data_IF_689960500106
#
_entry.id   IF_689960500106
#
_cell.length_a   1.000
_cell.length_b   1.000
_cell.length_c   1.000
_cell.angle_alpha   90.00
_cell.angle_beta   90.00
_cell.angle_gamma   90.00
#
_symmetry.space_group_name_H-M   'P 1'
#
loop_
_entity.id
_entity.type
_entity.pdbx_description
1 polymer ?
#
# COMPACT_ATOMS: atom_id res chain seq x y z
N UNK A 1 10.44 -6.33 -16.22
CA UNK A 1 10.83 -5.93 -14.56
C UNK A 1 9.37 -6.09 -13.99
N UNK A 2 9.51 -6.80 -12.52
CA UNK A 2 8.54 -7.35 -11.88
C UNK A 2 7.29 -6.48 -11.43
N UNK A 3 8.21 -4.91 -11.50
CA UNK A 3 7.19 -3.66 -11.11
C UNK A 3 6.96 -3.87 -9.55
N UNK A 4 7.45 -4.82 -9.00
CA UNK A 4 7.64 -4.85 -7.20
C UNK A 4 7.05 -3.75 -6.39
N UNK A 5 6.95 -3.79 -5.21
CA UNK A 5 7.04 -3.07 -4.15
C UNK A 5 6.60 -3.88 -2.88
N UNK A 6 7.94 -3.59 -2.34
CA UNK A 6 8.30 -4.17 -0.83
C UNK A 6 7.50 -3.35 0.41
N UNK A 7 7.37 -4.32 1.39
CA UNK A 7 7.33 -3.22 2.64
C UNK A 7 8.01 -4.59 4.03
N UNK A 8 8.81 -3.65 4.85
CA UNK A 8 9.04 -4.76 6.24
C UNK A 8 9.28 -3.76 7.17
N UNK A 9 9.46 -4.47 8.22
CA UNK A 9 9.46 -3.75 9.62
C UNK A 9 11.25 -3.80 9.93
N UNK A 10 11.65 -3.01 10.07
CA UNK A 10 13.44 -3.28 10.02
C UNK A 10 13.99 -2.14 11.03
N UNK A 11 15.45 -2.53 11.65
CA UNK A 11 15.94 -1.44 12.10
C UNK A 11 16.65 -0.34 11.43
N UNK A 12 16.56 -0.57 9.67
CA UNK A 12 17.02 0.40 9.02
C UNK A 12 16.26 1.41 8.73
N UNK A 13 16.70 2.51 8.85
CA UNK A 13 15.88 3.76 8.12
C UNK A 13 15.91 4.09 6.58
N UNK A 14 16.90 3.52 5.96
CA UNK A 14 16.45 3.53 4.30
C UNK A 14 16.71 2.26 4.09
N UNK A 15 16.55 2.21 2.54
CA UNK A 15 17.17 1.16 1.70
C UNK A 15 18.04 0.74 1.72
N UNK A 16 18.50 -0.68 2.06
CA UNK A 16 19.63 -1.61 2.12
C UNK A 16 20.54 -1.27 0.26
N UNK A 17 21.47 -0.97 0.62
CA UNK A 17 22.99 -1.41 -0.90
C UNK A 17 23.31 -2.66 -0.82
N UNK A 18 24.25 -2.70 -2.13
CA UNK A 18 24.58 -4.44 -2.93
C UNK A 18 25.65 -4.33 -0.90
N UNK A 19 26.08 -3.97 -0.22
CA UNK A 19 26.93 -4.79 1.05
C UNK A 19 26.01 -5.04 2.38
N UNK A 20 24.67 -3.89 2.15
CA UNK A 20 24.08 -4.14 3.67
C UNK A 20 22.85 -5.37 3.21
N UNK A 21 22.36 -5.83 2.14
CA UNK A 21 21.38 -6.62 2.05
C UNK A 21 21.83 -7.97 3.23
N UNK A 22 23.04 -8.93 3.40
CA UNK A 22 23.04 -9.78 4.40
C UNK A 22 22.47 -9.66 5.60
N UNK A 23 22.99 -7.89 6.09
CA UNK A 23 22.35 -7.58 7.25
C UNK A 23 21.14 -7.01 7.36
N UNK A 24 20.62 -6.50 6.53
CA UNK A 24 19.25 -5.71 6.22
C UNK A 24 18.25 -7.29 6.26
N UNK A 25 18.43 -8.68 5.84
CA UNK A 25 17.65 -9.79 5.76
C UNK A 25 17.40 -10.59 6.90
N UNK A 26 18.90 -10.44 8.14
CA UNK A 26 19.13 -10.46 9.40
C UNK A 26 18.17 -9.69 10.71
N UNK A 27 17.84 -8.47 10.19
CA UNK A 27 17.36 -7.36 10.96
C UNK A 27 15.96 -7.02 10.48
N UNK A 28 15.42 -7.53 9.04
CA UNK A 28 13.75 -6.99 8.95
C UNK A 28 13.18 -8.22 9.42
N UNK A 29 12.29 -7.60 9.41
CA UNK A 29 10.83 -8.61 9.75
C UNK A 29 10.34 -9.37 8.45
N UNK A 30 8.43 -9.72 8.86
CA UNK A 30 8.03 -9.88 7.64
C UNK A 30 7.86 -9.38 6.37
N UNK A 31 8.46 -9.50 5.20
CA UNK A 31 8.13 -8.73 4.34
C UNK A 31 6.99 -9.10 3.51
N UNK A 32 5.86 -8.09 2.96
CA UNK A 32 4.92 -8.17 2.41
C UNK A 32 5.19 -7.40 0.77
N UNK A 33 4.80 -8.20 -0.21
CA UNK A 33 4.69 -7.72 -1.64
C UNK A 33 3.92 -7.66 -2.39
N UNK A 34 3.61 -6.48 -2.78
CA UNK A 34 2.44 -5.66 -3.77
C UNK A 34 3.21 -5.62 -5.28
N UNK A 35 2.49 -5.52 -6.28
CA UNK A 35 2.85 -5.45 -7.92
C UNK A 35 2.29 -4.31 -8.38
N UNK A 36 2.74 -3.45 -9.32
CA UNK A 36 2.34 -2.45 -10.18
C UNK A 36 1.40 -1.40 -8.89
N UNK A 37 1.96 -1.12 -7.79
CA UNK A 37 0.66 -0.25 -6.93
C UNK A 37 1.64 -0.63 -5.31
N UNK A 38 1.36 0.52 -4.84
CA UNK A 38 1.40 0.33 -3.40
C UNK A 38 0.27 0.72 -2.14
N UNK A 39 -0.57 -1.01 -1.75
CA UNK A 39 -1.39 -1.40 -0.83
C UNK A 39 -2.13 0.07 0.07
N UNK A 40 -2.94 0.18 -0.46
CA UNK A 40 -4.23 1.23 0.63
C UNK A 40 -3.38 1.53 2.14
N UNK A 41 -4.00 -0.18 2.92
CA UNK A 41 -2.99 -0.37 3.62
C UNK A 41 -2.13 0.16 4.20
N UNK A 42 -1.06 -0.01 3.32
CA UNK A 42 0.68 0.58 3.90
C UNK A 42 0.58 1.77 3.71
N UNK A 43 -0.21 2.21 2.15
CA UNK A 43 0.14 3.94 2.77
C UNK A 43 -0.67 5.02 3.97
N UNK A 44 -1.85 3.48 4.61
CA UNK A 44 -2.22 4.37 5.96
C UNK A 44 -0.94 4.52 7.07
N UNK A 45 -0.17 3.87 6.87
CA UNK A 45 1.25 3.88 7.82
C UNK A 45 1.69 5.18 7.88
N UNK A 46 1.91 5.87 6.80
CA UNK A 46 2.90 6.82 6.29
C UNK A 46 1.69 8.21 6.44
N UNK A 47 3.21 9.56 6.08
CA UNK A 47 2.53 10.98 5.63
C UNK A 47 3.45 12.15 5.08
N UNK A 48 3.22 12.95 4.59
CA UNK A 48 3.92 13.19 3.21
C UNK A 48 5.31 13.55 4.01
N UNK A 49 5.84 13.98 5.52
CA UNK A 49 6.80 13.80 5.50
C UNK A 49 7.87 12.57 5.80
N UNK A 50 7.43 11.38 5.69
CA UNK A 50 8.04 9.71 5.36
C UNK A 50 8.53 10.07 4.05
N UNK A 51 8.17 10.75 2.86
CA UNK A 51 8.43 10.31 1.68
C UNK A 51 9.87 10.75 1.60
N UNK A 52 10.89 10.05 1.35
CA UNK A 52 12.57 9.89 1.25
C UNK A 52 12.91 9.88 -0.20
N UNK A 53 14.49 10.07 -0.60
CA UNK A 53 14.75 9.91 -1.83
C UNK A 53 16.03 8.77 -1.81
N UNK A 54 15.99 7.82 -2.38
CA UNK A 54 17.26 6.83 -2.71
C UNK A 54 17.87 6.87 -4.35
N UNK A 55 18.93 6.66 -3.98
CA UNK A 55 19.86 6.65 -5.09
C UNK A 55 19.50 5.15 -5.48
N UNK A 56 19.05 4.87 -6.78
CA UNK A 56 19.23 3.48 -7.86
C UNK A 56 19.99 2.95 -7.91
N UNK A 57 20.29 1.73 -7.59
CA UNK A 57 21.22 0.73 -7.56
C UNK A 57 21.77 0.74 -9.43
N UNK A 58 23.00 0.52 -9.71
CA UNK A 58 23.68 0.62 -10.68
C UNK A 58 22.89 0.14 -12.17
N UNK A 59 22.79 -0.93 -11.90
CA UNK A 59 22.13 -1.99 -12.71
C UNK A 59 20.49 -1.39 -13.13
N UNK A 60 20.19 -0.86 -12.15
CA UNK A 60 18.53 -0.56 -12.42
C UNK A 60 18.30 0.64 -13.42
N UNK A 61 19.05 1.53 -13.56
CA UNK A 61 19.24 2.90 -14.61
C UNK A 61 20.27 2.90 -15.14
N UNK A 62 20.47 2.96 -16.49
CA UNK A 62 21.36 3.13 -17.48
C UNK A 62 22.17 4.88 -17.02
N UNK A 63 21.75 5.98 -16.30
CA UNK A 63 21.98 6.94 -15.34
C UNK A 63 21.61 7.31 -13.66
N UNK A 64 22.75 7.52 -13.55
CA UNK A 64 22.40 8.12 -11.70
C UNK A 64 20.71 8.77 -11.82
N UNK A 65 19.80 7.89 -11.24
CA UNK A 65 18.69 8.37 -10.88
C UNK A 65 18.08 8.12 -9.20
N UNK A 66 17.41 9.03 -9.00
CA UNK A 66 16.73 8.97 -7.51
C UNK A 66 15.02 8.06 -7.74
N UNK A 67 15.05 7.18 -7.10
CA UNK A 67 13.70 7.12 -6.67
C UNK A 67 12.80 7.34 -5.10
N UNK A 68 11.77 7.78 -5.66
CA UNK A 68 11.05 7.75 -3.56
C UNK A 68 10.59 6.21 -2.93
N UNK A 69 10.59 6.70 -2.09
CA UNK A 69 10.73 5.60 -0.83
C UNK A 69 9.96 6.32 0.35
N UNK A 70 9.39 5.11 1.07
CA UNK A 70 8.30 5.47 1.73
C UNK A 70 9.20 4.92 3.45
N UNK A 71 9.67 5.91 4.45
CA UNK A 71 10.33 5.68 5.69
C UNK A 71 9.97 6.37 6.80
N UNK A 72 8.74 5.23 7.84
CA UNK A 72 8.57 5.99 9.43
C UNK A 72 9.43 5.27 10.72
N UNK A 73 9.44 5.66 11.90
CA UNK A 73 9.31 5.22 13.12
C UNK A 73 8.15 3.88 13.11
N UNK A 74 8.14 2.85 13.44
CA UNK A 74 6.98 1.71 13.52
C UNK A 74 5.87 2.60 14.17
N UNK A 75 6.43 3.31 15.55
CA UNK A 75 5.79 3.74 16.48
C UNK A 75 4.39 4.74 15.99
N UNK A 76 4.83 5.60 15.35
CA UNK A 76 4.49 6.59 14.10
C UNK A 76 3.44 5.75 13.17
N UNK A 77 3.82 5.25 13.20
CA UNK A 77 2.63 4.29 11.52
C UNK A 77 1.71 3.84 12.58
N UNK A 78 2.01 3.01 13.79
CA UNK A 78 1.08 2.23 14.06
C UNK A 78 -0.23 3.31 15.04
N UNK A 79 0.35 4.65 15.19
CA UNK A 79 -0.66 5.70 15.78
C UNK A 79 -1.45 6.48 14.55
N UNK A 80 -0.76 6.23 13.33
CA UNK A 80 -1.30 6.62 12.44
C UNK A 80 -2.67 6.17 11.69
N UNK A 81 -2.11 4.49 11.72
CA UNK A 81 -3.12 3.30 11.45
C UNK A 81 -4.43 3.50 12.30
N UNK A 82 -4.03 3.60 13.64
CA UNK A 82 -5.16 3.90 14.75
C UNK A 82 -5.97 4.93 14.68
N UNK A 83 -5.24 6.12 14.24
CA UNK A 83 -6.09 7.58 13.94
C UNK A 83 -7.09 7.41 12.38
N UNK A 84 -6.46 7.20 11.76
CA UNK A 84 -7.36 6.55 10.34
C UNK A 84 -8.36 5.75 10.65
N UNK A 85 -8.33 4.81 11.83
CA UNK A 85 -9.16 3.55 11.68
C UNK A 85 -10.87 4.01 11.64
N UNK A 86 -11.35 5.21 12.23
CA UNK A 86 -12.69 5.54 12.30
C UNK A 86 -13.12 6.16 11.09
N UNK A 87 -12.39 6.48 9.58
CA UNK A 87 -12.90 6.89 8.54
C UNK A 87 -12.38 5.54 8.02
N UNK A 88 -11.21 4.69 7.75
CA UNK A 88 -11.61 3.47 7.45
C UNK A 88 -12.23 3.19 7.43
N UNK A 89 -13.24 2.45 8.46
CA UNK A 89 -14.21 1.39 9.02
C UNK A 89 -15.02 2.33 8.51
N UNK A 90 -15.28 3.59 8.39
CA UNK A 90 -16.76 4.15 6.98
C UNK A 90 -16.72 3.89 5.39
N UNK A 91 -15.31 3.76 5.40
CA UNK A 91 -15.02 3.27 3.96
C UNK A 91 -14.81 2.06 3.42
N UNK A 92 -14.43 1.44 3.81
CA UNK A 92 -14.46 -0.23 4.01
C UNK A 92 -15.28 -0.86 4.19
N UNK A 93 -16.46 -0.47 5.23
CA UNK A 93 -17.18 -1.54 5.94
C UNK A 93 -16.83 -2.95 6.72
N UNK A 94 -17.59 -2.94 7.58
CA UNK A 94 -17.35 -3.84 8.82
C UNK A 94 -16.20 -4.78 8.54
N UNK A 95 -16.49 -5.75 7.68
CA UNK A 95 -15.36 -7.18 6.88
C UNK A 95 -14.47 -7.06 6.14
N UNK A 96 -13.98 -5.89 5.43
CA UNK A 96 -12.54 -5.15 5.21
C UNK A 96 -11.66 -4.71 6.99
N UNK A 97 -13.12 -3.48 7.56
CA UNK A 97 -12.39 -3.01 8.40
C UNK A 97 -11.66 -3.63 9.96
N UNK A 98 -12.32 -5.60 9.74
CA UNK A 98 -11.55 -6.23 10.40
C UNK A 98 -10.26 -6.71 10.03
N UNK A 99 -9.91 -6.60 8.83
CA UNK A 99 -8.54 -7.12 7.88
C UNK A 99 -7.90 -6.20 8.18
N UNK A 100 -8.16 -4.62 8.43
CA UNK A 100 -7.52 -3.49 8.45
C UNK A 100 -7.05 -3.44 9.70
N UNK A 101 -8.09 -3.68 11.11
CA UNK A 101 -7.50 -3.67 12.32
C UNK A 101 -6.55 -5.05 12.75
N UNK A 102 -6.60 -6.07 11.93
CA UNK A 102 -5.48 -7.40 11.29
C UNK A 102 -3.95 -6.61 11.17
N UNK A 103 -4.52 -6.45 10.17
CA UNK A 103 -3.20 -5.76 9.48
C UNK A 103 -2.08 -4.35 10.59
N UNK A 104 -2.95 -3.72 11.40
CA UNK A 104 -2.52 -2.65 12.40
C UNK A 104 -1.80 -4.07 13.19
N UNK A 105 -2.51 -5.13 14.07
CA UNK A 105 -2.02 -5.74 14.61
C UNK A 105 -0.86 -6.51 14.34
N UNK A 106 -0.55 -6.93 13.19
CA UNK A 106 0.62 -7.34 12.36
C UNK A 106 2.05 -6.54 12.42
N UNK A 107 1.44 -5.13 12.35
CA UNK A 107 2.42 -4.23 12.40
C UNK A 107 2.59 -4.25 13.24
N UNK A 108 2.14 -4.21 14.96
CA UNK A 108 2.00 -4.01 16.20
C UNK A 108 3.13 -5.42 16.66
N UNK A 109 3.15 -6.36 16.04
CA UNK A 109 4.15 -7.69 16.52
C UNK A 109 5.60 -7.61 16.31
N UNK A 110 5.37 -6.86 15.34
CA UNK A 110 7.31 -6.97 14.43
C UNK A 110 7.55 -6.13 15.57
N UNK A 111 9.06 -6.50 16.08
CA UNK A 111 9.88 -6.05 16.82
C UNK A 111 11.21 -5.12 16.32
N UNK A 112 11.03 -4.52 15.07
CA UNK A 112 11.53 -3.69 14.46
C UNK A 112 11.28 -2.19 14.93
N UNK A 113 12.49 -1.20 14.69
CA UNK A 113 11.57 0.19 14.79
C UNK A 113 11.39 1.01 13.61
N UNK A 114 11.25 0.46 12.40
CA UNK A 114 11.01 1.41 11.37
C UNK A 114 9.83 0.59 10.48
N UNK A 115 8.88 1.31 9.86
CA UNK A 115 8.93 0.52 8.56
C UNK A 115 8.72 0.90 7.51
N UNK A 116 9.58 0.44 6.74
CA UNK A 116 10.28 0.31 5.07
C UNK A 116 9.57 -0.03 4.06
N UNK A 117 8.81 1.14 2.85
CA UNK A 117 8.67 0.61 1.87
C UNK A 117 9.25 1.13 0.36
N UNK A 118 9.94 -0.18 0.04
CA UNK A 118 10.85 0.00 -1.29
C UNK A 118 9.58 -0.57 -2.59
N UNK A 119 10.25 1.08 -3.42
CA UNK A 119 9.80 1.30 -4.13
C UNK A 119 10.04 1.72 -5.89
N UNK A 120 11.85 1.34 -5.96
CA UNK A 120 13.07 1.39 -6.58
C UNK A 120 11.97 0.45 -8.31
N UNK A 121 11.52 -0.35 -8.28
CA UNK A 121 10.82 -0.77 -9.45
C UNK A 121 9.97 -0.25 -9.94
N UNK A 122 8.89 0.07 -8.79
CA UNK A 122 7.79 1.36 -9.35
C UNK A 122 8.42 2.68 -9.91
N UNK A 123 9.13 3.02 -9.35
CA UNK A 123 10.07 4.57 -9.64
C UNK A 123 9.80 4.53 -10.91
N UNK A 124 10.80 3.42 -11.20
CA UNK A 124 11.34 3.27 -13.28
C UNK A 124 10.01 3.70 -13.78
N UNK A 125 9.12 2.93 -13.71
CA UNK A 125 7.85 3.17 -14.80
C UNK A 125 7.47 4.65 -15.42
N UNK A 126 8.12 5.70 -14.32
CA UNK A 126 7.32 6.63 -14.79
C UNK A 126 8.60 8.19 -14.88
N UNK A 127 8.49 8.91 -15.23
CA UNK A 127 9.63 10.32 -15.00
C UNK A 127 9.97 10.56 -13.73
N UNK A 128 11.07 10.45 -14.12
CA UNK A 128 12.05 10.90 -12.41
C UNK A 128 11.75 12.19 -11.56
N UNK A 129 10.94 11.48 -10.43
CA UNK A 129 10.34 12.03 -9.17
C UNK A 129 8.80 12.50 -9.41
N UNK A 130 8.02 11.96 -10.46
CA UNK A 130 6.64 11.95 -10.48
C UNK A 130 6.03 10.63 -9.33
N UNK A 131 6.48 9.72 -9.22
CA UNK A 131 6.09 9.20 -7.51
C UNK A 131 6.16 9.56 -6.65
N UNK A 132 6.98 10.73 -6.75
CA UNK A 132 7.70 11.46 -5.40
C UNK A 132 6.61 12.32 -4.92
N UNK A 133 5.59 13.17 -6.26
CA UNK A 133 4.58 13.84 -6.50
C UNK A 133 3.40 13.66 -6.21
N UNK A 134 3.44 12.30 -6.60
CA UNK A 134 2.29 11.29 -6.09
C UNK A 134 1.92 10.82 -4.82
N UNK A 135 3.01 10.54 -4.27
CA UNK A 135 3.32 10.53 -2.75
C UNK A 135 3.00 11.29 -1.95
N UNK A 136 3.33 12.56 -2.09
CA UNK A 136 3.17 13.29 -1.44
C UNK A 136 1.92 14.04 -2.05
N UNK A 137 1.00 13.97 -3.10
CA UNK A 137 -0.52 13.95 -2.98
C UNK A 137 -1.92 13.46 -2.44
N UNK A 138 -0.78 11.85 -2.45
CA UNK A 138 -2.07 10.42 -1.67
C UNK A 138 -2.01 10.87 -0.36
N UNK A 139 -0.64 11.39 0.08
CA UNK A 139 -0.76 10.94 1.67
C UNK A 139 -1.54 12.54 2.41
N UNK A 140 -1.02 13.34 1.61
CA UNK A 140 -1.83 15.03 1.71
C UNK A 140 -3.41 14.34 2.01
N UNK A 141 -4.01 13.92 1.12
CA UNK A 141 -5.24 13.49 1.04
C UNK A 141 -5.64 12.24 2.30
N UNK A 142 -4.97 11.72 2.84
CA UNK A 142 -5.25 10.66 3.66
C UNK A 142 -5.14 11.38 5.06
N UNK A 143 -4.20 12.40 5.21
CA UNK A 143 -4.30 13.17 6.19
C UNK A 143 -5.41 14.31 6.48
N UNK A 144 -5.91 14.83 5.04
CA UNK A 144 -7.15 15.46 4.84
C UNK A 144 -8.09 14.99 5.46
N UNK A 145 -8.47 13.84 4.94
CA UNK A 145 -9.52 12.57 5.36
C UNK A 145 -9.94 12.28 6.62
N UNK A 146 -8.82 12.20 7.93
CA UNK A 146 -8.62 12.52 9.15
C UNK A 146 -9.66 13.58 9.49
N UNK A 147 -9.65 14.70 8.95
CA UNK A 147 -9.67 16.01 9.43
C UNK A 147 -10.96 16.09 9.10
N UNK A 148 -11.54 15.84 7.79
CA UNK A 148 -12.88 15.60 7.26
C UNK A 148 -13.77 14.59 7.75
N UNK A 149 -13.36 13.38 8.71
CA UNK A 149 -13.87 12.56 8.60
C UNK A 149 -14.53 11.79 7.76
N UNK A 150 -13.92 12.01 6.56
CA UNK A 150 -14.37 11.08 5.10
C UNK A 150 -12.98 10.39 4.48
N UNK A 151 -13.28 9.70 3.89
CA UNK A 151 -11.99 8.92 3.22
C UNK A 151 -12.19 9.65 1.81
N UNK A 152 -11.82 10.85 1.22
CA UNK A 152 -11.38 11.24 0.24
C UNK A 152 -10.74 10.77 -0.98
N UNK A 153 -10.86 9.90 -1.67
CA UNK A 153 -10.12 9.28 -2.36
C UNK A 153 -10.01 9.95 -3.77
N UNK A 154 -8.65 10.76 -4.20
CA UNK A 154 -8.40 11.13 -5.60
C UNK A 154 -8.18 10.41 -6.67
N UNK A 155 -8.03 10.33 -7.98
CA UNK A 155 -7.35 9.60 -8.66
C UNK A 155 -6.45 9.64 -7.93
N UNK A 156 -5.49 10.41 -7.80
CA UNK A 156 -3.47 10.16 -7.82
C UNK A 156 -3.59 9.06 -6.63
N UNK A 157 -4.41 9.03 -5.48
CA UNK A 157 -4.50 7.93 -3.85
C UNK A 157 -5.30 6.43 -4.88
N UNK A 158 -6.44 6.78 -5.43
CA UNK A 158 -6.96 5.32 -5.88
C UNK A 158 -5.99 4.84 -7.21
N UNK A 159 -4.88 5.46 -7.92
CA UNK A 159 -4.29 5.06 -9.05
C UNK A 159 -2.69 4.36 -7.92
N UNK A 160 -2.31 5.28 -7.00
CA UNK A 160 -1.40 4.60 -6.21
C UNK A 160 -1.65 3.47 -5.27
N UNK A 161 -2.90 3.17 -5.26
CA UNK A 161 -3.20 1.96 -4.40
C UNK A 161 -3.99 0.74 -5.21
N UNK A 162 -3.51 0.90 -6.53
CA UNK A 162 -3.74 0.04 -7.57
C UNK A 162 -5.78 -0.22 -7.65
N UNK A 163 -6.68 0.68 -7.23
CA UNK A 163 -7.69 1.46 -7.65
C UNK A 163 -8.22 1.46 -8.04
N UNK A 164 -9.32 1.01 -9.21
CA UNK A 164 -9.93 1.87 -10.19
C UNK A 164 -10.41 2.71 -9.70
N UNK A 165 -11.11 3.98 -10.44
CA UNK A 165 -11.45 4.88 -9.93
C UNK A 165 -13.19 5.61 -10.88
N UNK A 166 -13.99 5.57 -9.59
CA UNK A 166 -13.97 6.22 -8.32
C UNK A 166 -14.31 4.83 -7.37
N UNK A 167 -13.32 4.54 -6.54
CA UNK A 167 -12.64 3.02 -5.64
C UNK A 167 -14.51 2.83 -5.15
N UNK A 168 -14.76 1.71 -5.11
CA UNK A 168 -15.33 1.18 -3.96
C UNK A 168 -14.73 0.18 -3.23
N UNK A 169 -13.98 0.60 -2.32
CA UNK A 169 -13.20 -0.39 -1.36
C UNK A 169 -13.58 -1.50 -0.38
N UNK A 170 -15.42 -1.32 -0.53
CA UNK A 170 -15.91 -2.59 0.15
C UNK A 170 -15.84 -3.67 -1.15
N UNK A 171 -15.56 -3.54 -1.97
CA UNK A 171 -15.50 -5.22 -3.20
C UNK A 171 -14.54 -5.51 -3.31
N UNK A 172 -13.16 -4.77 -3.18
CA UNK A 172 -12.09 -5.06 -3.10
C UNK A 172 -11.72 -6.64 -2.43
N UNK A 173 -10.89 -7.51 -2.86
CA UNK A 173 -10.54 -8.44 -2.31
C UNK A 173 -8.99 -8.32 -0.99
N UNK A 174 -8.75 -9.18 -0.14
CA UNK A 174 -7.89 -8.51 0.52
C UNK A 174 -6.53 -8.17 0.04
N UNK A 175 -6.10 -9.09 -0.47
CA UNK A 175 -4.45 -8.83 -1.32
C UNK A 175 -4.31 -7.59 -2.07
N UNK A 176 -5.42 -6.81 -2.54
CA UNK A 176 -5.53 -5.32 -3.45
C UNK A 176 -5.26 -4.14 -1.97
N UNK A 177 -5.96 -4.40 -1.19
CA UNK A 177 -6.06 -3.37 0.11
C UNK A 177 -4.78 -3.53 0.22
N UNK A 178 -4.03 -5.00 0.84
CA UNK A 178 -2.89 -5.22 1.97
C UNK A 178 -2.08 -5.82 1.33
N UNK A 179 -1.60 -6.16 0.27
CA UNK A 179 -0.12 -6.76 -0.10
C UNK A 179 -0.56 -8.35 -0.13
N UNK A 180 0.26 -8.92 -0.04
CA UNK A 180 0.63 -10.12 0.22
C UNK A 180 2.28 -10.53 1.31
N UNK A 181 2.01 -11.17 2.78
CA UNK A 181 3.22 -11.37 3.18
C UNK A 181 3.72 -12.81 2.40
N UNK A 182 5.39 -12.62 2.56
CA UNK A 182 6.36 -13.68 2.06
C UNK A 182 6.53 -14.31 3.10
N UNK A 183 5.19 -15.34 3.31
CA UNK A 183 5.91 -16.13 4.71
C UNK A 183 4.81 -17.18 4.47
N UNK A 184 5.14 -18.46 5.45
CA UNK A 184 4.53 -19.80 5.45
C UNK A 184 3.16 -19.87 5.23
N UNK A 185 3.11 -18.58 6.15
CA UNK A 185 1.70 -18.50 6.89
C UNK A 185 0.50 -18.33 5.57
N UNK A 186 0.68 -17.71 4.45
CA UNK A 186 0.21 -17.12 3.74
C UNK A 186 -1.42 -15.93 4.30
N UNK A 187 -0.60 -14.62 4.55
CA UNK A 187 -1.51 -13.71 4.76
C UNK A 187 -1.52 -12.50 3.58
N UNK A 188 -2.87 -12.03 3.13
CA UNK A 188 -4.04 -11.82 3.78
C UNK A 188 -4.85 -13.13 3.16
N UNK A 189 -5.45 -13.32 4.82
CA UNK A 189 -6.82 -13.99 4.05
C UNK A 189 -7.98 -13.68 3.05
N UNK A 190 -8.35 -14.55 2.32
CA UNK A 190 -9.43 -14.24 1.93
C UNK A 190 -10.75 -13.64 2.25
N UNK A 191 -11.01 -12.74 1.49
CA UNK A 191 -12.15 -12.26 1.82
C UNK A 191 -13.47 -12.97 1.42
N UNK A 192 -14.60 -12.52 1.95
CA UNK A 192 -16.00 -12.60 1.00
C UNK A 192 -15.87 -12.02 -0.22
N UNK A 193 -16.46 -12.55 -1.04
CA UNK A 193 -16.65 -11.45 -2.49
C UNK A 193 -18.19 -10.81 -1.95
N UNK A 194 -17.51 -9.47 -2.78
CA UNK A 194 -19.02 -8.50 -1.76
C UNK A 194 -20.36 -9.17 -3.08
N UNK A 195 -21.28 -8.81 -2.65
CA UNK A 195 -22.42 -8.93 -2.90
C UNK A 195 -22.47 -8.76 -4.62
N UNK A 196 -23.17 -9.38 -5.76
CA UNK A 196 -22.97 -8.96 -7.14
C UNK A 196 -24.29 -7.16 -7.38
N UNK A 197 -23.49 -6.27 -7.80
CA UNK A 197 -24.49 -5.41 -7.33
C UNK A 197 -25.83 -5.57 -8.53
N UNK A 198 -26.93 -5.54 -8.46
CA UNK A 198 -28.18 -5.80 -8.91
C UNK A 198 -28.65 -4.34 -9.56
N UNK A 199 -27.95 -4.13 -10.46
CA UNK A 199 -28.49 -2.78 -11.60
C UNK A 199 -29.61 -3.04 -12.08
N UNK A 200 -30.63 -2.46 -11.12
CA UNK A 200 -32.27 -1.86 -12.07
C UNK A 200 -32.23 -1.40 -12.99
N UNK A 201 -31.70 -1.58 -14.03
CA UNK A 201 -32.26 -0.87 -15.39
C UNK A 201 -33.26 -2.42 -16.07
N UNK A 202 -34.48 -0.71 -16.50
CA UNK A 202 -35.62 -1.84 -16.84
C UNK A 202 -35.41 -2.82 -17.28
N UNK A 203 -36.71 -4.53 -16.34
CA UNK A 203 -36.95 -5.30 -16.72
C UNK A 203 -35.72 -6.44 -17.04
N UNK A 204 -34.38 -6.25 -17.02
CA UNK A 204 -33.17 -7.05 -17.28
C UNK A 204 -31.95 -6.74 -15.86
N UNK A 205 -31.98 -7.83 -15.20
CA UNK A 205 -30.82 -7.63 -14.38
C UNK A 205 -29.60 -8.03 -15.05
N UNK A 206 -28.90 -6.67 -15.23
CA UNK A 206 -27.64 -6.90 -15.61
C UNK A 206 -26.33 -7.70 -14.50
N UNK A 207 -25.44 -8.76 -14.54
CA UNK A 207 -24.99 -9.19 -13.48
C UNK A 207 -23.89 -8.48 -14.10
N UNK A 208 -22.68 -7.37 -13.79
CA UNK A 208 -21.19 -7.23 -14.39
C UNK A 208 -20.91 -8.41 -14.31
N UNK A 209 -20.19 -8.47 -15.29
CA UNK A 209 -19.15 -9.91 -15.65
C UNK A 209 -17.84 -9.16 -15.69
N UNK A 210 -17.47 -10.23 -14.88
CA UNK A 210 -15.35 -9.64 -14.58
C UNK A 210 -14.90 -9.72 -15.95
N UNK A 211 -14.30 -8.17 -15.29
CA UNK A 211 -13.21 -7.90 -16.90
C UNK A 211 -11.73 -9.20 -16.41
N UNK A 212 -11.55 -10.16 -17.21
CA UNK A 212 -10.36 -11.20 -17.34
C UNK A 212 -9.25 -11.13 -17.28
N UNK A 213 -8.67 -9.52 -17.35
CA UNK A 213 -7.85 -9.49 -17.28
C UNK A 213 -6.69 -9.17 -16.74
N UNK A 214 -7.44 -8.99 -15.05
CA UNK A 214 -6.72 -8.09 -13.64
C UNK A 214 -5.88 -9.18 -12.95
N UNK A 215 -5.62 -10.30 -13.90
CA UNK A 215 -4.48 -11.29 -12.92
C UNK A 215 -3.47 -11.50 -14.57
N UNK A 216 -2.28 -10.65 -15.06
CA UNK A 216 -1.41 -10.46 -15.21
C UNK A 216 -0.61 -9.72 -15.03
#
# INVERSE_FOLDING_TARGET
MSNRVYLCCTHFSTPPRDTDWPAFADESGTEYEAVYCIPLFWLCLFGPQDVRLAQAEEDMADTPRHYAYLTCPRDDGLARLKGRSSVMRRALGEARHVLYLEWEARIARESYNHVLVRTEELDMMDEEGQLRQDLLAALADLDAACASGTLGMSPVLASLAGLPYPPELQRYNAFVLAGTAISAEGWPPALPEPAPRVEFSGAEVVVEARPWWKFW
#
